data_IF_561361843059
#
_entry.id   IF_561361843059
#
_cell.length_a   1.000
_cell.length_b   1.000
_cell.length_c   1.000
_cell.angle_alpha   90.00
_cell.angle_beta   90.00
_cell.angle_gamma   90.00
#
_symmetry.space_group_name_H-M   'P 1'
#
loop_
_entity.id
_entity.type
_entity.pdbx_description
1 polymer ?
#
# COMPACT_ATOMS: atom_id res chain seq x y z
N UNK A 1 24.05 -9.29 -0.49
CA UNK A 1 23.61 -7.79 -1.56
C UNK A 1 23.23 -7.86 -2.66
N UNK A 2 23.16 -8.83 -3.66
CA UNK A 2 22.89 -8.93 -4.94
C UNK A 2 21.68 -9.69 -5.03
N UNK A 3 21.63 -11.09 -4.42
CA UNK A 3 20.85 -12.23 -4.35
C UNK A 3 19.82 -11.90 -3.44
N UNK A 4 20.34 -11.27 -2.50
CA UNK A 4 19.11 -10.92 -1.48
C UNK A 4 17.76 -9.93 -2.58
N UNK A 5 18.86 -8.60 -2.87
CA UNK A 5 17.85 -8.28 -3.82
C UNK A 5 17.14 -8.41 -4.52
N UNK A 6 17.60 -9.73 -5.56
CA UNK A 6 16.89 -10.64 -6.47
C UNK A 6 15.37 -11.12 -5.76
N UNK A 7 16.29 -11.94 -4.58
CA UNK A 7 15.22 -12.44 -3.87
C UNK A 7 14.02 -11.87 -3.49
N UNK A 8 14.25 -10.53 -2.42
CA UNK A 8 13.36 -9.87 -2.37
C UNK A 8 12.50 -9.22 -3.61
N UNK A 9 12.90 -8.31 -4.80
CA UNK A 9 12.37 -7.75 -5.84
C UNK A 9 11.06 -8.71 -6.25
N UNK A 10 11.68 -10.49 -6.50
CA UNK A 10 10.94 -11.50 -7.22
C UNK A 10 9.68 -11.49 -5.97
N UNK A 11 9.60 -11.50 -4.65
CA UNK A 11 8.42 -12.07 -3.90
C UNK A 11 7.86 -10.68 -3.97
N UNK A 12 8.44 -9.16 -4.05
CA UNK A 12 7.42 -8.30 -3.89
C UNK A 12 6.93 -8.35 -5.21
N UNK A 13 7.08 -8.86 -5.96
CA UNK A 13 6.36 -8.76 -7.72
C UNK A 13 5.53 -9.87 -7.27
N UNK A 14 5.44 -10.98 -6.69
CA UNK A 14 4.53 -11.90 -6.41
C UNK A 14 3.43 -11.06 -5.53
N UNK A 15 4.12 -10.45 -4.23
CA UNK A 15 2.77 -9.56 -3.93
C UNK A 15 1.67 -8.84 -4.61
N UNK A 16 2.67 -7.60 -5.34
CA UNK A 16 2.07 -6.74 -6.43
C UNK A 16 1.14 -7.74 -7.29
N UNK A 17 1.01 -8.62 -8.32
CA UNK A 17 0.46 -9.78 -8.47
C UNK A 17 -1.31 -9.86 -7.41
N UNK A 18 -0.78 -10.32 -6.16
CA UNK A 18 -1.93 -10.89 -5.26
C UNK A 18 -2.56 -9.88 -4.98
N UNK A 19 -1.76 -8.57 -4.88
CA UNK A 19 -2.93 -7.58 -4.36
C UNK A 19 -3.61 -6.82 -5.42
N UNK A 20 -3.56 -6.45 -7.18
CA UNK A 20 -3.67 -6.19 -8.21
C UNK A 20 -5.23 -7.33 -8.30
N UNK A 21 -4.61 -8.99 -8.11
CA UNK A 21 -5.91 -9.83 -7.59
C UNK A 21 -6.79 -9.56 -6.92
N UNK A 22 -6.53 -8.87 -6.02
CA UNK A 22 -7.63 -8.17 -4.59
C UNK A 22 -8.32 -7.64 -4.83
N UNK A 23 -7.61 -6.22 -5.67
CA UNK A 23 -8.10 -5.24 -6.41
C UNK A 23 -9.79 -5.51 -7.73
N UNK A 24 -8.96 -6.39 -8.46
CA UNK A 24 -9.94 -7.01 -9.14
C UNK A 24 -11.04 -8.03 -8.61
N UNK A 25 -10.85 -8.15 -7.49
CA UNK A 25 -11.99 -9.14 -6.94
C UNK A 25 -12.92 -7.82 -6.27
N UNK A 26 -12.14 -6.97 -5.64
CA UNK A 26 -13.08 -5.93 -4.95
C UNK A 26 -14.15 -5.76 -5.38
N UNK A 27 -13.91 -5.16 -7.19
CA UNK A 27 -14.68 -4.62 -8.09
C UNK A 27 -15.89 -5.40 -8.77
N UNK A 28 -15.60 -6.87 -8.30
CA UNK A 28 -16.59 -8.06 -8.77
C UNK A 28 -17.19 -8.60 -7.53
N UNK A 29 -17.20 -8.05 -6.35
CA UNK A 29 -18.16 -8.66 -5.00
C UNK A 29 -19.49 -8.56 -5.33
N UNK A 30 -19.98 -9.08 -5.28
CA UNK A 30 -21.84 -8.97 -5.01
C UNK A 30 -22.50 -9.80 -3.57
N UNK A 31 -21.82 -10.56 -2.79
CA UNK A 31 -21.75 -11.10 -1.34
C UNK A 31 -21.48 -10.38 -0.51
N UNK A 32 -21.58 -10.27 0.71
CA UNK A 32 -20.90 -10.82 1.98
C UNK A 32 -20.16 -12.00 2.15
N UNK A 33 -19.80 -12.42 1.12
CA UNK A 33 -19.15 -13.77 1.36
C UNK A 33 -17.74 -13.06 0.58
N UNK A 34 -17.64 -12.72 -0.42
CA UNK A 34 -16.76 -11.89 -1.00
C UNK A 34 -15.90 -10.63 -0.48
N UNK A 35 -17.18 -10.16 0.24
CA UNK A 35 -16.12 -9.33 1.41
C UNK A 35 -15.68 -9.63 2.65
N UNK A 36 -15.99 -10.95 3.23
CA UNK A 36 -15.21 -11.78 3.72
C UNK A 36 -13.84 -11.86 3.78
N UNK A 37 -13.76 -12.40 2.07
CA UNK A 37 -12.33 -13.22 1.62
C UNK A 37 -11.28 -11.54 1.80
N UNK A 38 -11.92 -10.57 1.12
CA UNK A 38 -10.81 -9.77 1.00
C UNK A 38 -10.45 -8.93 2.05
N UNK A 39 -11.93 -9.10 3.20
CA UNK A 39 -11.12 -8.78 4.92
C UNK A 39 -9.69 -9.43 4.87
N UNK A 40 -10.02 -11.25 4.77
CA UNK A 40 -9.29 -12.09 5.30
C UNK A 40 -7.91 -11.93 4.65
N UNK A 41 -7.48 -11.78 3.04
CA UNK A 41 -6.66 -11.61 2.16
C UNK A 41 -5.74 -10.76 2.95
N UNK A 42 -6.31 -9.65 3.32
CA UNK A 42 -6.11 -7.98 3.32
C UNK A 42 -5.66 -8.06 4.81
N UNK A 43 -6.31 -8.50 6.07
CA UNK A 43 -5.82 -9.04 7.40
C UNK A 43 -4.75 -9.80 7.34
N UNK A 44 -4.88 -11.13 6.89
CA UNK A 44 -3.28 -12.22 6.55
C UNK A 44 -2.55 -11.39 6.36
N UNK A 45 -2.58 -10.85 4.98
CA UNK A 45 -1.01 -10.21 4.36
C UNK A 45 -0.54 -9.09 5.88
N UNK A 46 -1.33 -8.51 6.43
CA UNK A 46 -1.14 -7.66 7.55
C UNK A 46 -0.15 -8.36 8.39
N UNK A 47 -1.21 -9.81 9.18
CA UNK A 47 -0.26 -10.70 10.45
C UNK A 47 0.94 -11.56 9.43
N UNK A 48 1.02 -11.77 8.28
CA UNK A 48 2.16 -12.20 8.24
C UNK A 48 3.60 -11.74 7.94
N UNK A 49 3.04 -9.69 7.84
CA UNK A 49 4.40 -9.15 7.48
C UNK A 49 4.28 -8.19 8.96
N UNK A 50 3.64 -8.35 9.49
CA UNK A 50 3.56 -8.13 11.20
C UNK A 50 4.39 -9.47 11.78
N UNK A 51 3.96 -10.82 11.25
CA UNK A 51 5.57 -11.70 12.12
C UNK A 51 6.40 -11.86 11.57
N UNK A 52 6.24 -11.91 10.16
CA UNK A 52 8.12 -11.66 9.33
C UNK A 52 8.65 -10.51 10.02
N UNK A 53 8.32 -9.34 10.05
CA UNK A 53 9.15 -8.28 11.12
C UNK A 53 9.53 -8.48 12.42
N UNK A 54 8.63 -9.51 13.02
CA UNK A 54 9.26 -9.49 14.65
C UNK A 54 10.07 -10.79 14.70
N UNK A 55 10.00 -11.84 13.88
CA UNK A 55 11.25 -12.78 13.19
C UNK A 55 12.45 -11.76 12.86
N UNK A 56 12.38 -10.98 11.97
CA UNK A 56 13.69 -10.30 11.18
C UNK A 56 14.58 -9.40 12.78
N UNK A 57 13.56 -8.75 13.12
CA UNK A 57 14.25 -8.10 14.37
C UNK A 57 15.20 -8.74 15.49
N UNK A 58 14.61 -10.09 15.43
CA UNK A 58 15.31 -10.98 16.68
C UNK A 58 15.54 -12.08 16.30
N UNK A 59 16.38 -12.69 15.05
CA UNK A 59 16.17 -14.17 14.30
C UNK A 59 16.42 -15.31 15.65
N UNK A 60 15.32 -15.70 15.96
CA UNK A 60 15.36 -17.18 16.73
C UNK A 60 14.29 -18.32 16.74
N UNK A 61 14.70 -19.17 17.07
CA UNK A 61 13.56 -20.03 17.12
C UNK A 61 12.27 -20.21 17.81
N UNK A 62 12.60 -19.35 18.74
CA UNK A 62 11.34 -18.59 19.78
C UNK A 62 10.35 -17.49 18.81
N UNK A 63 11.00 -16.42 18.26
CA UNK A 63 10.79 -15.60 17.69
C UNK A 63 10.19 -16.02 16.11
N UNK A 64 10.38 -17.43 15.55
CA UNK A 64 9.49 -17.48 14.32
C UNK A 64 8.67 -18.52 14.96
N UNK A 65 8.66 -18.96 16.28
CA UNK A 65 7.59 -19.57 16.53
C UNK A 65 6.33 -18.85 17.25
N UNK A 66 6.72 -17.39 17.83
CA UNK A 66 5.95 -16.36 17.71
C UNK A 66 5.26 -15.97 16.31
N UNK A 67 6.03 -15.53 15.47
CA UNK A 67 5.88 -15.00 14.17
C UNK A 67 4.57 -15.90 13.76
N UNK A 68 4.59 -17.35 13.90
CA UNK A 68 3.78 -18.67 13.23
C UNK A 68 2.64 -18.16 14.27
N UNK A 69 3.07 -18.21 15.33
CA UNK A 69 1.84 -17.92 16.42
C UNK A 69 0.83 -17.45 15.82
N UNK A 70 1.29 -15.57 15.94
CA UNK A 70 0.54 -14.41 15.35
C UNK A 70 -0.28 -14.60 14.11
N UNK A 71 0.32 -15.50 13.23
CA UNK A 71 -0.44 -15.45 11.82
C UNK A 71 -1.53 -17.04 12.51
N UNK A 72 -1.56 -17.78 13.17
CA UNK A 72 -2.31 -18.85 13.50
C UNK A 72 -3.76 -18.54 14.17
N UNK A 73 -3.10 -17.72 15.44
CA UNK A 73 -3.70 -16.99 16.31
C UNK A 73 -5.19 -15.98 15.40
N UNK A 74 -4.56 -15.57 14.78
CA UNK A 74 -5.61 -14.66 13.54
C UNK A 74 -6.34 -14.90 12.54
N UNK A 75 -5.75 -15.93 12.10
CA UNK A 75 -6.44 -16.68 10.97
C UNK A 75 -7.58 -17.63 11.28
N UNK A 76 -7.12 -18.94 12.73
CA UNK A 76 -8.07 -19.93 12.72
C UNK A 76 -9.29 -19.01 13.30
N UNK A 77 -9.40 -17.84 13.97
CA UNK A 77 -10.70 -17.31 14.31
C UNK A 77 -11.46 -17.18 13.56
N UNK A 78 -10.50 -16.03 12.46
CA UNK A 78 -11.87 -15.84 11.45
C UNK A 78 -12.10 -16.68 10.61
N UNK A 79 -11.51 -17.74 10.19
CA UNK A 79 -12.01 -18.71 9.50
C UNK A 79 -13.51 -19.55 10.01
N UNK A 80 -13.21 -19.90 11.50
CA UNK A 80 -13.98 -20.08 12.31
C UNK A 80 -15.23 -19.73 12.38
N UNK A 81 -14.95 -18.15 12.73
CA UNK A 81 -16.18 -16.87 12.53
C UNK A 81 -16.83 -17.17 11.08
N UNK A 82 -16.31 -17.33 9.80
CA UNK A 82 -16.95 -16.98 9.15
C UNK A 82 -17.78 -18.80 8.45
N UNK A 83 -17.15 -19.70 8.84
CA UNK A 83 -17.79 -20.75 8.86
C UNK A 83 -19.80 -20.75 9.61
N UNK A 84 -19.46 -20.31 11.09
CA UNK A 84 -20.39 -20.11 11.45
C UNK A 84 -21.22 -18.95 11.06
N UNK A 85 -20.84 -18.60 10.15
CA UNK A 85 -21.53 -17.47 9.47
C UNK A 85 -22.01 -17.26 7.72
N UNK A 86 -21.72 -18.08 7.01
CA UNK A 86 -21.13 -18.53 5.80
C UNK A 86 -23.15 -18.57 5.05
N UNK A 87 -24.30 -18.90 5.91
CA UNK A 87 -25.18 -19.67 5.00
C UNK A 87 -25.88 -17.35 5.21
N UNK A 88 -25.66 -17.00 6.45
CA UNK A 88 -25.68 -15.49 6.21
C UNK A 88 -25.00 -14.67 5.02
N UNK A 89 -24.00 -14.90 4.97
CA UNK A 89 -22.86 -13.98 4.47
C UNK A 89 -23.50 -14.51 2.20
N UNK A 90 -23.64 -15.68 2.38
CA UNK A 90 -24.19 -15.95 0.99
C UNK A 90 -25.84 -14.97 0.78
N UNK A 91 -26.36 -15.23 1.65
CA UNK A 91 -27.53 -14.70 0.86
C UNK A 91 -27.87 -13.22 1.32
N UNK A 92 -26.88 -12.70 1.80
CA UNK A 92 -26.47 -11.20 2.44
C UNK A 92 -25.91 -10.33 0.72
N UNK A 93 -26.54 -9.77 -0.31
CA UNK A 93 -26.12 -9.13 -1.21
C UNK A 93 -25.34 -7.75 -0.50
N UNK A 94 -24.25 -7.66 -1.23
CA UNK A 94 -23.39 -5.96 -0.61
C UNK A 94 -23.56 -5.54 -1.84
N UNK A 95 -24.03 -4.00 -1.54
CA UNK A 95 -24.57 -3.00 -2.40
C UNK A 95 -23.30 -1.84 -2.10
N UNK A 96 -21.77 -1.86 -1.95
CA UNK A 96 -20.63 -1.34 -2.26
C UNK A 96 -20.95 -0.34 -1.35
N UNK A 97 -20.88 -0.60 -0.34
CA UNK A 97 -21.10 0.52 0.98
C UNK A 97 -19.56 1.12 1.59
N UNK A 98 -19.72 2.59 1.25
CA UNK A 98 -18.60 3.48 1.25
C UNK A 98 -17.96 3.13 2.49
N UNK A 99 -18.17 2.71 3.75
CA UNK A 99 -17.33 2.37 4.53
C UNK A 99 -16.23 0.99 4.88
N UNK A 100 -16.85 0.17 3.88
CA UNK A 100 -15.81 -1.45 3.28
C UNK A 100 -15.45 -0.65 2.36
N UNK A 101 -15.31 -0.18 1.34
CA UNK A 101 -14.32 0.83 0.51
C UNK A 101 -13.05 1.76 1.26
N UNK A 102 -13.89 2.45 2.12
CA UNK A 102 -12.52 3.15 2.97
C UNK A 102 -11.61 2.36 3.80
N UNK A 103 -11.94 1.07 4.66
CA UNK A 103 -11.32 0.60 5.12
C UNK A 103 -10.69 -0.55 4.57
N UNK A 104 -11.06 -1.28 2.90
CA UNK A 104 -10.05 -1.35 2.14
C UNK A 104 -8.93 -0.86 1.59
N UNK A 105 -9.19 0.15 1.18
CA UNK A 105 -7.94 1.21 1.16
C UNK A 105 -7.13 1.69 2.11
N UNK A 106 -7.90 1.77 3.14
CA UNK A 106 -6.68 1.96 4.05
C UNK A 106 -5.79 0.43 4.64
N UNK A 107 -6.50 -0.58 4.27
CA UNK A 107 -5.82 -2.03 4.74
C UNK A 107 -4.84 -2.14 3.59
N UNK A 108 -5.19 -1.62 2.34
CA UNK A 108 -4.36 -2.01 1.23
C UNK A 108 -3.08 -1.16 1.41
N UNK A 109 -2.97 0.08 1.72
CA UNK A 109 -1.97 0.98 1.90
C UNK A 109 -1.37 0.72 3.06
N UNK A 110 -2.19 0.21 4.86
CA UNK A 110 -0.93 -0.56 5.61
C UNK A 110 -0.29 -1.81 5.27
N UNK A 111 -0.70 -2.37 4.43
CA UNK A 111 -0.21 -4.00 3.58
C UNK A 111 1.28 -3.18 2.94
N UNK A 112 1.42 -2.09 2.41
CA UNK A 112 2.76 -1.62 2.06
C UNK A 112 3.49 -0.87 2.94
N UNK A 113 2.94 -0.26 3.56
CA UNK A 113 3.58 0.02 4.76
C UNK A 113 4.05 -0.88 5.28
N UNK A 114 3.99 -1.92 5.83
CA UNK A 114 4.56 -3.18 6.47
C UNK A 114 5.56 -4.08 5.53
N UNK A 115 4.88 -4.23 4.39
CA UNK A 115 5.96 -4.70 3.38
C UNK A 115 7.31 -3.80 3.61
N UNK A 116 7.13 -2.50 3.21
CA UNK A 116 8.46 -1.58 3.33
C UNK A 116 9.18 -1.92 4.70
N UNK A 117 8.43 -1.84 5.88
CA UNK A 117 8.68 -2.39 6.92
C UNK A 117 9.78 -3.93 6.72
N UNK A 118 8.77 -4.70 6.40
CA UNK A 118 9.73 -5.90 6.68
C UNK A 118 10.72 -6.14 5.63
N UNK A 119 10.54 -5.43 4.57
CA UNK A 119 11.55 -6.20 3.55
C UNK A 119 12.76 -4.75 3.93
N UNK A 120 12.56 -3.48 4.08
CA UNK A 120 13.38 -2.23 5.21
C UNK A 120 14.66 -3.69 6.03
N UNK A 121 13.74 -3.61 6.99
CA UNK A 121 14.34 -4.44 7.98
C UNK A 121 15.66 -6.10 7.41
N UNK A 122 14.80 -6.88 6.46
CA UNK A 122 15.29 -7.75 5.82
C UNK A 122 16.93 -6.66 5.20
N UNK A 123 16.81 -6.37 4.41
CA UNK A 123 17.86 -5.50 3.71
C UNK A 123 18.94 -4.54 4.10
N UNK A 124 18.05 -3.38 5.10
CA UNK A 124 18.78 -2.50 5.63
C UNK A 124 19.60 -3.05 6.95
N UNK A 125 18.94 -4.53 7.81
CA UNK A 125 18.98 -4.78 9.02
C UNK A 125 18.01 -4.23 9.91
N UNK A 126 18.10 -4.81 11.35
CA UNK A 126 16.87 -4.22 12.17
C UNK A 126 17.38 -2.98 12.96
N UNK A 127 19.04 -2.50 12.91
CA UNK A 127 19.18 -0.98 13.57
C UNK A 127 18.82 -0.01 13.28
N UNK A 128 18.47 -0.37 12.10
CA UNK A 128 17.72 1.06 11.35
C UNK A 128 16.38 1.20 12.07
N UNK A 129 15.59 -0.03 12.33
CA UNK A 129 14.27 -0.21 12.96
C UNK A 129 14.27 -0.24 13.93
N UNK A 130 14.96 0.48 14.85
CA UNK A 130 15.46 0.66 16.59
C UNK A 130 14.20 1.00 17.11
N UNK A 131 13.89 2.52 16.54
CA UNK A 131 12.96 3.17 16.97
C UNK A 131 11.75 3.73 16.32
N UNK A 132 10.74 3.74 16.88
CA UNK A 132 8.99 3.91 16.09
C UNK A 132 9.32 5.12 15.17
N UNK A 133 10.36 6.07 15.41
CA UNK A 133 10.14 7.08 14.36
C UNK A 133 10.71 6.37 12.97
N UNK A 134 12.05 5.70 13.39
CA UNK A 134 12.76 5.12 12.17
C UNK A 134 12.75 4.07 11.40
N UNK A 135 11.21 3.61 12.27
CA UNK A 135 10.55 1.91 11.74
C UNK A 135 9.31 3.06 11.11
N UNK A 136 8.97 3.96 10.89
CA UNK A 136 8.30 4.87 10.00
C UNK A 136 8.54 5.47 8.73
N UNK A 137 9.57 5.98 9.29
CA UNK A 137 10.58 6.47 8.20
C UNK A 137 11.29 5.44 7.01
N UNK A 138 11.81 4.69 7.46
CA UNK A 138 12.77 3.41 6.68
C UNK A 138 11.37 2.52 5.97
N UNK A 139 9.98 2.79 6.39
CA UNK A 139 9.28 1.61 6.01
C UNK A 139 8.53 2.79 4.56
N UNK A 140 8.36 3.73 4.48
CA UNK A 140 7.61 4.43 3.68
C UNK A 140 8.87 5.54 2.68
N UNK A 141 9.76 5.75 3.14
CA UNK A 141 10.97 6.09 2.59
C UNK A 141 11.58 5.01 1.93
N UNK A 142 11.04 3.96 1.64
CA UNK A 142 12.13 3.13 0.63
C UNK A 142 11.18 3.08 -0.75
N UNK A 143 11.69 2.21 -1.72
CA UNK A 143 11.98 1.65 -2.30
C UNK A 143 10.70 0.19 -2.91
N UNK A 144 10.93 -0.69 -1.55
CA UNK A 144 9.68 -1.06 -1.07
C UNK A 144 8.26 -1.08 -1.05
N UNK A 145 7.86 0.18 -0.58
CA UNK A 145 6.68 1.01 -0.07
C UNK A 145 6.41 1.52 -1.77
N UNK A 146 7.36 1.90 -2.60
CA UNK A 146 6.95 2.45 -3.53
C UNK A 146 6.75 2.03 -4.72
N UNK A 147 7.64 1.34 -4.92
CA UNK A 147 7.54 -0.22 -6.31
C UNK A 147 6.23 -0.83 -6.62
N UNK A 148 5.29 -1.28 -4.92
CA UNK A 148 4.75 -1.74 -5.17
C UNK A 148 3.33 -1.09 -5.12
N UNK A 149 3.30 -0.36 -4.60
CA UNK A 149 2.15 1.19 -4.39
C UNK A 149 1.89 1.70 -5.60
N UNK A 150 2.87 2.05 -6.80
CA UNK A 150 3.12 2.44 -7.98
C UNK A 150 2.49 1.60 -9.09
N UNK A 151 2.62 0.15 -8.93
CA UNK A 151 2.51 -1.12 -9.47
C UNK A 151 1.28 -1.37 -9.68
N UNK A 152 0.69 -1.61 -8.37
CA UNK A 152 -0.89 -1.20 -8.06
C UNK A 152 -1.53 -0.19 -8.65
N UNK A 153 -1.37 0.97 -8.00
CA UNK A 153 -2.37 2.07 -8.91
C UNK A 153 -2.46 2.13 -10.26
N UNK A 154 -0.96 1.69 -11.22
CA UNK A 154 -0.91 1.33 -12.31
C UNK A 154 -1.76 0.30 -12.84
N UNK A 155 -1.83 -0.63 -12.75
CA UNK A 155 -2.91 -1.71 -13.12
C UNK A 155 -4.45 -1.40 -12.80
N UNK A 156 -4.17 -0.89 -11.57
CA UNK A 156 -5.84 -0.47 -11.49
C UNK A 156 -6.65 0.83 -12.31
N UNK A 157 -5.64 1.09 -12.78
CA UNK A 157 -5.87 2.40 -13.59
C UNK A 157 -6.43 1.54 -14.91
N UNK A 158 -5.55 1.01 -15.63
CA UNK A 158 -5.65 0.19 -16.51
C UNK A 158 -6.67 -0.37 -16.74
N UNK A 159 -7.11 -1.30 -15.61
CA UNK A 159 -8.43 -2.13 -15.46
C UNK A 159 -9.36 -1.32 -15.79
N UNK A 160 -9.64 0.11 -15.67
CA UNK A 160 -10.47 0.93 -15.25
C UNK A 160 -10.42 1.18 -16.96
N UNK A 161 -9.58 1.83 -17.43
CA UNK A 161 -9.46 2.32 -18.91
C UNK A 161 -9.48 1.46 -19.64
N UNK A 162 -9.75 0.13 -19.68
CA UNK A 162 -9.99 -1.25 -20.78
C UNK A 162 -11.04 -1.31 -20.64
N UNK A 163 -11.88 -0.76 -19.82
CA UNK A 163 -13.58 -0.52 -19.74
C UNK A 163 -14.20 0.94 -20.11
N UNK A 164 -13.23 1.40 -20.35
CA UNK A 164 -13.88 2.65 -21.12
C UNK A 164 -14.04 3.83 -19.76
N UNK A 165 -14.02 3.32 -18.81
CA UNK A 165 -13.60 4.21 -17.34
C UNK A 165 -12.53 5.40 -17.76
N UNK A 166 -12.44 6.53 -17.85
CA UNK A 166 -11.06 7.00 -17.90
C UNK A 166 -11.12 8.42 -16.86
N UNK A 167 -10.40 7.97 -15.90
CA UNK A 167 -9.94 9.07 -14.41
C UNK A 167 -8.97 9.65 -14.36
N UNK A 168 -8.75 10.62 -15.62
CA UNK A 168 -7.64 11.91 -15.71
C UNK A 168 -7.21 12.47 -14.58
N UNK A 169 -7.69 12.76 -13.78
CA UNK A 169 -7.61 13.69 -12.53
C UNK A 169 -6.92 12.69 -11.29
N UNK A 170 -7.16 11.08 -11.78
CA UNK A 170 -5.97 10.51 -10.42
C UNK A 170 -5.12 9.81 -11.50
N UNK A 171 -4.22 9.94 -12.66
CA UNK A 171 -2.93 9.30 -12.97
C UNK A 171 -2.04 10.08 -12.48
N UNK A 172 -2.09 11.62 -12.47
CA UNK A 172 -0.79 12.18 -11.77
C UNK A 172 -0.10 11.37 -10.51
N UNK A 173 -1.07 10.98 -9.82
CA UNK A 173 -0.66 10.86 -8.35
C UNK A 173 0.17 9.37 -8.81
N UNK A 174 0.11 8.53 -10.05
CA UNK A 174 0.49 7.15 -10.29
C UNK A 174 2.36 7.87 -11.05
N UNK A 175 2.17 8.70 -11.47
CA UNK A 175 3.75 9.41 -11.33
C UNK A 175 4.52 10.24 -10.20
N UNK A 176 3.66 10.57 -9.85
CA UNK A 176 4.46 11.22 -7.98
C UNK A 176 4.41 9.75 -7.10
N UNK A 177 3.92 8.90 -7.27
CA UNK A 177 4.55 7.15 -6.42
C UNK A 177 5.36 6.46 -7.84
N UNK A 178 5.15 6.89 -8.79
CA UNK A 178 6.76 6.72 -9.85
C UNK A 178 7.99 6.99 -9.14
N UNK A 179 8.27 8.72 -9.27
CA UNK A 179 9.24 9.12 -8.87
C UNK A 179 9.27 9.86 -7.64
N UNK A 180 9.15 8.94 -6.24
CA UNK A 180 9.14 9.66 -4.93
C UNK A 180 10.75 9.67 -5.04
N UNK A 181 10.78 11.14 -4.38
CA UNK A 181 12.49 11.79 -3.71
C UNK A 181 12.86 11.03 -3.02
N UNK A 182 12.31 10.52 -2.08
CA UNK A 182 12.77 9.41 -1.34
C UNK A 182 12.95 8.00 -0.86
N UNK A 183 12.74 7.42 -2.20
CA UNK A 183 12.82 6.12 -2.18
C UNK A 183 14.35 5.27 -2.18
N UNK A 184 15.36 6.78 -3.16
CA UNK A 184 16.44 6.02 -3.01
C UNK A 184 17.35 6.83 -2.12
N UNK A 185 18.61 6.23 -1.23
CA UNK A 185 19.17 7.45 -0.41
C UNK A 185 20.71 7.82 -1.55
N UNK A 186 20.58 8.91 -2.37
CA UNK A 186 21.67 9.04 -3.30
C UNK A 186 21.22 10.97 -4.04
N UNK A 187 21.98 11.39 -3.95
CA UNK A 187 21.38 12.94 -4.51
C UNK A 187 21.20 13.03 -5.87
N UNK A 188 21.72 12.27 -6.82
CA UNK A 188 21.21 12.39 -7.86
C UNK A 188 19.61 11.78 -8.03
N UNK A 189 18.82 11.02 -8.04
CA UNK A 189 17.89 10.17 -7.45
C UNK A 189 17.10 11.20 -6.89
N UNK A 190 17.35 11.93 -5.83
CA UNK A 190 16.23 13.13 -4.90
C UNK A 190 15.90 14.06 -5.40
N UNK A 191 17.30 14.79 -6.16
CA UNK A 191 17.03 16.27 -7.43
C UNK A 191 15.95 15.83 -8.06
N UNK A 192 16.46 14.66 -9.08
CA UNK A 192 15.46 14.00 -10.12
C UNK A 192 13.84 13.40 -10.12
N UNK A 193 13.95 12.92 -8.90
CA UNK A 193 12.60 12.67 -8.51
C UNK A 193 11.82 13.80 -8.48
N UNK A 194 12.39 14.97 -7.51
CA UNK A 194 11.83 15.56 -6.82
C UNK A 194 11.15 17.02 -8.22
N UNK A 195 11.90 16.97 -9.14
CA UNK A 195 11.69 17.42 -10.51
C UNK A 195 10.50 16.45 -11.07
N UNK A 196 10.56 15.40 -11.27
CA UNK A 196 8.98 14.72 -11.52
C UNK A 196 8.44 14.78 -11.12
N UNK A 197 8.24 14.37 -9.39
CA UNK A 197 7.04 14.47 -8.46
C UNK A 197 6.65 15.72 -8.51
N UNK A 198 7.07 16.88 -8.50
CA UNK A 198 6.55 18.26 -8.56
C UNK A 198 6.05 18.49 -10.22
N UNK A 199 6.59 18.10 -11.07
CA UNK A 199 5.66 18.09 -12.69
C UNK A 199 4.54 17.47 -12.45
N UNK A 200 4.27 16.01 -11.88
CA UNK A 200 3.29 16.18 -12.32
C UNK A 200 2.22 16.38 -10.95
N UNK A 201 2.93 16.63 -10.15
CA UNK A 201 1.78 17.30 -9.09
C UNK A 201 1.11 18.57 -9.82
N UNK A 202 2.13 19.24 -10.66
CA UNK A 202 1.22 20.30 -11.16
C UNK A 202 0.44 20.07 -12.25
N UNK A 203 0.81 19.28 -13.09
CA UNK A 203 -0.09 18.33 -14.26
C UNK A 203 -1.24 17.99 -13.16
N UNK A 204 -1.58 17.50 -12.56
CA UNK A 204 -2.56 17.23 -11.29
C UNK A 204 -2.87 18.00 -11.17
N UNK A 205 -2.78 19.62 -10.44
CA UNK A 205 -3.60 20.57 -10.57
C UNK A 205 -4.29 21.27 -11.79
N UNK A 206 -3.57 21.59 -12.64
CA UNK A 206 -3.87 21.66 -14.23
C UNK A 206 -5.12 20.55 -14.85
N UNK A 207 -4.91 19.44 -14.78
CA UNK A 207 -5.85 18.72 -15.06
C UNK A 207 -7.60 18.19 -13.94
N UNK A 208 -7.47 18.69 -12.98
CA UNK A 208 -8.00 17.75 -11.63
C UNK A 208 -8.67 19.52 -11.35
N UNK A 209 -9.97 19.02 -10.69
CA UNK A 209 -11.23 19.92 -9.88
C UNK A 209 -11.36 19.49 -8.54
N UNK A 210 -11.49 20.19 -8.01
CA UNK A 210 -12.52 20.19 -6.44
C UNK A 210 -11.22 19.48 -5.45
N UNK A 211 -11.44 17.93 -4.82
CA UNK A 211 -10.42 17.46 -4.16
C UNK A 211 -9.28 17.56 -4.56
N UNK A 212 -9.21 16.83 -6.04
CA UNK A 212 -7.59 16.54 -6.35
C UNK A 212 -6.77 17.48 -6.89
N UNK A 213 -7.73 18.85 -7.38
CA UNK A 213 -6.59 19.85 -7.18
C UNK A 213 -6.06 20.17 -6.16
N UNK A 214 -6.52 19.94 -4.66
CA UNK A 214 -6.14 20.19 -3.31
C UNK A 214 -5.06 19.66 -3.14
N UNK A 215 -5.52 18.19 -3.14
CA UNK A 215 -4.44 16.76 -2.72
C UNK A 215 -2.98 16.73 -4.02
N UNK A 216 -2.90 17.16 -5.12
CA UNK A 216 -1.99 18.17 -5.74
C UNK A 216 -1.57 19.41 -5.22
N UNK A 217 -1.99 20.15 -4.94
CA UNK A 217 -1.84 21.03 -4.42
C UNK A 217 -0.71 21.00 -3.13
N UNK A 218 -1.41 20.40 -1.88
CA UNK A 218 -0.91 20.14 -1.13
C UNK A 218 0.45 19.16 -0.95
N UNK A 219 0.30 18.10 -2.09
CA UNK A 219 1.41 17.01 -2.42
C UNK A 219 2.78 18.23 -2.69
N UNK A 220 2.28 18.97 -4.06
CA UNK A 220 3.24 20.12 -4.57
C UNK A 220 4.26 20.88 -3.27
N UNK A 221 3.18 21.05 -2.56
CA UNK A 221 4.34 22.38 -1.36
C UNK A 221 4.77 20.76 -0.38
N UNK A 222 4.17 19.82 -0.02
CA UNK A 222 5.11 18.72 1.17
C UNK A 222 6.07 18.33 0.44
N UNK A 223 6.14 18.23 -1.15
CA UNK A 223 7.19 18.07 -2.11
C UNK A 223 8.55 19.12 -1.74
N UNK A 224 8.36 19.90 -1.55
CA UNK A 224 9.27 21.33 -1.34
C UNK A 224 9.46 21.23 0.13
N UNK A 225 8.88 20.65 0.46
CA UNK A 225 9.16 20.96 2.55
C UNK A 225 10.43 19.93 2.48
N UNK A 226 9.98 19.17 1.54
CA UNK A 226 11.19 17.32 1.87
C UNK A 226 12.94 17.93 2.07
N UNK A 227 13.28 19.34 1.70
CA UNK A 227 14.52 19.71 2.37
C UNK A 227 14.74 20.14 3.44
N UNK A 228 13.55 19.87 4.60
CA UNK A 228 13.63 20.58 6.14
C UNK A 228 13.00 19.27 6.69
N UNK A 229 11.91 18.76 6.13
CA UNK A 229 10.94 17.55 6.85
C UNK A 229 10.25 16.41 6.04
N UNK A 230 10.68 15.29 6.10
CA UNK A 230 10.16 14.08 5.56
C UNK A 230 8.58 14.01 5.67
N UNK A 231 8.13 14.11 7.03
CA UNK A 231 7.18 13.65 7.37
C UNK A 231 6.02 13.90 6.94
N UNK A 232 5.76 15.51 6.24
CA UNK A 232 4.87 15.96 6.13
C UNK A 232 4.73 15.52 4.74
N UNK A 233 5.70 15.13 4.29
CA UNK A 233 5.50 14.29 2.30
C UNK A 233 5.03 13.09 3.10
N UNK A 234 5.66 12.02 4.18
CA UNK A 234 4.81 10.64 4.23
C UNK A 234 3.29 10.43 4.28
N UNK A 235 2.68 11.70 5.47
CA UNK A 235 1.61 12.09 5.33
C UNK A 235 1.13 12.20 4.14
N UNK A 236 1.50 13.00 3.49
CA UNK A 236 0.70 13.45 2.23
C UNK A 236 0.30 12.69 1.31
N UNK A 237 1.25 11.30 0.87
CA UNK A 237 1.74 10.66 -0.12
C UNK A 237 1.04 9.50 0.15
N UNK A 238 0.65 9.00 1.45
CA UNK A 238 -0.07 7.60 2.17
C UNK A 238 -1.85 8.53 2.24
N UNK A 239 -1.75 9.75 2.14
CA UNK A 239 -3.24 10.19 2.13
C UNK A 239 -4.06 10.60 0.84
N UNK A 240 -3.02 10.56 -0.27
CA UNK A 240 -2.89 10.82 -1.45
C UNK A 240 -3.47 9.09 -2.05
N UNK A 241 -2.59 8.68 -1.50
CA UNK A 241 -3.03 7.27 -2.16
C UNK A 241 -4.03 6.41 -1.39
N UNK A 242 -4.77 6.65 -0.57
CA UNK A 242 -5.73 6.23 0.54
C UNK A 242 -6.69 7.05 -0.28
N UNK A 243 -6.57 8.37 -0.69
CA UNK A 243 -8.37 8.72 -1.38
C UNK A 243 -7.71 8.06 -3.31
N UNK A 244 -6.75 7.94 -3.60
CA UNK A 244 -6.48 6.93 -4.51
C UNK A 244 -7.79 6.04 -5.35
N UNK A 245 -7.43 4.71 -4.15
CA UNK A 245 -8.34 3.74 -3.96
C UNK A 245 -9.64 4.14 -3.77
N UNK A 246 -10.08 5.03 -3.07
CA UNK A 246 -11.29 4.97 -2.31
C UNK A 246 -12.18 5.81 -3.55
N UNK A 247 -11.56 6.37 -4.74
CA UNK A 247 -12.18 7.26 -5.30
C UNK A 247 -12.29 6.24 -6.74
N UNK A 248 -11.09 5.21 -6.90
CA UNK A 248 -11.79 4.64 -8.27
C UNK A 248 -12.12 3.10 -7.39
N UNK A 249 -12.30 2.77 -6.62
CA UNK A 249 -13.17 1.50 -6.13
C UNK A 249 -14.59 1.31 -5.95
N UNK A 250 -15.00 2.87 -5.59
CA UNK A 250 -16.45 3.49 -5.08
C UNK A 250 -17.03 3.39 -6.61
N UNK A 251 -16.72 3.69 -8.00
CA UNK A 251 -16.93 3.51 -9.29
C UNK A 251 -17.29 1.86 -9.64
#
# INVERSE_FOLDING_TARGET
MSDELIVLSFIASIMVIIIVLILYYIEKIKTYVGVFFIYFSLVMMITMFIGASVYLISPSTLWLAIAFGINTFTMIPLIVYFLLKVSKFSNTKFNRERLHIVIFSLLLVLNEILMGSTFGIAQFGPSKFSTLYYAFYYSINSYWFFYPMMAEMLVLYLLHYLRGLTYREVFPLIGVAAFPPTAFDYQDWFYSALIFSLGFSVFGIMISKDLWRYVYSVLAVCILILFFNTIAYDVAIITSMILYYINLLRR
#
